data_IF_717751095637
#
_entry.id   IF_717751095637
#
_cell.length_a   1.000
_cell.length_b   1.000
_cell.length_c   1.000
_cell.angle_alpha   90.00
_cell.angle_beta   90.00
_cell.angle_gamma   90.00
#
_symmetry.space_group_name_H-M   'P 1'
#
loop_
_entity.id
_entity.type
_entity.pdbx_description
1 polymer ?
#
# COMPACT_ATOMS: atom_id res chain seq x y z
N UNK A 1 1.30 10.77 6.74
CA UNK A 1 1.31 11.17 5.22
C UNK A 1 0.88 13.41 5.48
N UNK A 2 0.24 13.24 6.07
CA UNK A 2 -0.16 14.99 5.85
C UNK A 2 0.97 15.95 6.91
N UNK A 3 1.73 15.28 8.15
CA UNK A 3 2.59 15.55 8.69
C UNK A 3 4.44 15.92 7.85
N UNK A 4 4.36 14.70 7.70
CA UNK A 4 5.65 14.42 6.66
C UNK A 4 4.96 15.73 5.35
N UNK A 5 4.79 15.99 4.78
CA UNK A 5 4.54 16.55 3.80
C UNK A 5 4.76 18.07 3.93
N UNK A 6 3.83 18.29 5.23
CA UNK A 6 3.67 20.06 5.58
C UNK A 6 4.95 19.78 6.27
N UNK A 7 5.83 19.04 7.17
CA UNK A 7 6.92 19.48 7.93
C UNK A 7 8.57 19.22 6.90
N UNK A 8 8.02 18.61 5.94
CA UNK A 8 9.29 17.97 5.43
C UNK A 8 9.22 18.40 3.88
N UNK A 9 8.29 19.17 3.20
CA UNK A 9 8.18 19.30 2.03
C UNK A 9 8.75 19.18 0.77
N UNK A 10 10.49 19.55 0.96
CA UNK A 10 11.72 19.43 0.27
C UNK A 10 11.95 17.68 -0.27
N UNK A 11 11.50 16.83 0.96
CA UNK A 11 11.46 15.33 0.83
C UNK A 11 10.09 14.97 0.47
N UNK A 12 9.01 15.11 1.16
CA UNK A 12 7.84 14.62 0.96
C UNK A 12 6.45 15.18 -0.07
N UNK A 13 6.37 14.75 -1.07
CA UNK A 13 4.37 14.97 -1.19
C UNK A 13 3.84 14.35 -1.39
N UNK A 14 2.68 14.34 -1.51
CA UNK A 14 1.38 13.55 -1.64
C UNK A 14 1.03 13.28 -2.34
N UNK A 15 0.77 12.34 -2.87
CA UNK A 15 0.51 11.76 -4.54
C UNK A 15 -1.34 12.31 -4.51
N UNK A 16 -1.51 12.84 -5.51
CA UNK A 16 -3.12 13.17 -5.51
C UNK A 16 -3.71 12.46 -6.07
N UNK A 17 -5.09 11.98 -5.60
CA UNK A 17 -5.98 10.67 -6.06
C UNK A 17 -6.89 11.46 -6.58
N UNK A 18 -7.80 10.70 -7.54
CA UNK A 18 -8.98 11.15 -8.10
C UNK A 18 -9.90 9.77 -8.43
N UNK A 19 -10.96 10.44 -8.38
CA UNK A 19 -12.08 9.61 -8.40
C UNK A 19 -11.94 8.29 -8.82
N UNK A 20 -12.52 7.44 -8.65
CA UNK A 20 -12.50 6.02 -9.98
C UNK A 20 -13.68 6.29 -10.36
N UNK A 21 -14.04 6.69 -11.94
CA UNK A 21 -15.39 6.18 -12.68
C UNK A 21 -16.50 5.12 -12.44
N UNK A 22 -17.29 5.87 -12.20
CA UNK A 22 -18.61 5.05 -11.59
C UNK A 22 -18.67 4.75 -10.07
N UNK A 23 -17.21 5.70 -9.60
CA UNK A 23 -17.74 4.36 -8.03
C UNK A 23 -17.47 5.72 -7.26
N UNK A 24 -17.56 5.75 -5.62
CA UNK A 24 -16.97 6.71 -4.99
C UNK A 24 -15.50 6.61 -4.14
N UNK A 25 -14.88 5.34 -5.20
CA UNK A 25 -13.55 5.39 -4.57
C UNK A 25 -12.72 6.07 -5.31
N UNK A 26 -11.66 6.05 -4.80
CA UNK A 26 -10.44 6.96 -4.96
C UNK A 26 -8.94 6.29 -5.57
N UNK A 27 -8.60 6.83 -6.90
CA UNK A 27 -7.40 5.82 -6.89
C UNK A 27 -6.23 6.83 -7.38
N UNK A 28 -4.96 6.29 -7.13
CA UNK A 28 -3.80 7.12 -7.18
C UNK A 28 -3.12 7.00 -8.99
N UNK A 29 -2.86 7.39 -9.89
CA UNK A 29 -2.40 6.78 -10.65
C UNK A 29 -0.75 6.97 -10.88
N UNK A 30 -0.49 6.00 -11.40
CA UNK A 30 0.94 5.66 -11.33
C UNK A 30 1.94 6.80 -12.21
N UNK A 31 1.85 7.72 -12.93
CA UNK A 31 2.34 8.84 -13.46
C UNK A 31 2.31 9.40 -12.50
N UNK A 32 1.55 10.00 -11.56
CA UNK A 32 1.70 11.20 -10.37
C UNK A 32 2.60 10.56 -9.49
N UNK A 33 2.85 9.29 -9.06
CA UNK A 33 4.41 8.80 -8.10
C UNK A 33 5.21 9.07 -9.28
N UNK A 34 5.33 8.41 -10.30
CA UNK A 34 6.70 8.67 -11.31
C UNK A 34 7.13 9.92 -11.08
N UNK A 35 5.87 11.06 -11.58
CA UNK A 35 6.04 12.82 -11.51
C UNK A 35 6.99 13.15 -10.13
N UNK A 36 6.46 12.57 -8.99
CA UNK A 36 7.09 12.93 -7.60
C UNK A 36 8.54 12.29 -7.47
N UNK A 37 8.58 11.39 -8.13
CA UNK A 37 10.17 10.98 -7.86
C UNK A 37 11.22 11.38 -8.78
N UNK A 38 10.87 12.05 -9.81
CA UNK A 38 11.32 12.75 -10.49
C UNK A 38 12.02 13.74 -10.08
N UNK A 39 11.45 14.58 -9.10
CA UNK A 39 11.46 15.36 -8.30
C UNK A 39 12.48 15.27 -7.22
N UNK A 40 13.29 14.23 -7.05
CA UNK A 40 13.49 13.48 -6.05
C UNK A 40 12.93 13.75 -4.54
N UNK A 41 11.49 13.25 -4.95
CA UNK A 41 10.42 13.31 -3.38
C UNK A 41 10.21 11.79 -3.06
N UNK A 42 9.65 11.94 -2.19
CA UNK A 42 8.93 10.10 -2.10
C UNK A 42 7.95 10.95 -1.68
N UNK A 43 7.03 9.92 -2.92
CA UNK A 43 5.24 10.15 -3.00
C UNK A 43 5.00 9.51 -1.91
N UNK A 44 4.09 10.11 -1.13
CA UNK A 44 2.99 9.73 -0.09
C UNK A 44 1.85 9.06 -0.60
N UNK A 45 1.35 7.35 -0.37
CA UNK A 45 0.54 6.74 -0.57
C UNK A 45 -0.54 6.62 0.21
N UNK A 46 -2.07 6.70 -0.30
CA UNK A 46 -2.63 6.30 0.40
C UNK A 46 -3.71 5.30 -0.43
N UNK A 47 -3.36 3.89 -0.17
CA UNK A 47 -3.56 2.99 -1.43
C UNK A 47 -3.38 1.75 -0.52
N UNK A 48 -4.29 0.56 -1.20
CA UNK A 48 -4.64 -0.67 -0.61
C UNK A 48 -3.46 -1.37 -0.18
N UNK A 49 -3.56 -3.02 0.25
CA UNK A 49 -2.24 -3.86 0.11
C UNK A 49 -2.36 -4.24 -1.61
N UNK A 50 -3.10 -4.80 -1.94
CA UNK A 50 -3.05 -5.02 -3.41
C UNK A 50 -2.76 -3.85 -4.46
N UNK A 51 -2.61 -2.86 -3.97
CA UNK A 51 -1.67 -1.56 -5.12
C UNK A 51 -0.74 -1.54 -4.47
N UNK A 52 -0.09 -2.02 -3.32
CA UNK A 52 1.18 -2.36 -2.88
C UNK A 52 1.91 -3.75 -3.46
N UNK A 53 1.50 -4.61 -3.59
CA UNK A 53 1.78 -5.63 -4.27
C UNK A 53 2.10 -5.38 -5.89
N UNK A 54 1.14 -4.82 -6.18
CA UNK A 54 1.00 -4.25 -7.92
C UNK A 54 2.49 -3.45 -8.33
N UNK A 55 2.67 -2.12 -6.80
CA UNK A 55 3.79 -1.45 -7.09
C UNK A 55 5.33 -2.10 -6.76
N UNK A 56 5.13 -3.19 -5.83
CA UNK A 56 6.06 -4.34 -5.88
C UNK A 56 6.62 -5.30 -7.51
N UNK A 57 5.34 -5.08 -8.00
CA UNK A 57 5.39 -6.01 -9.60
C UNK A 57 5.71 -5.26 -10.59
N UNK A 58 6.00 -4.34 -10.47
CA UNK A 58 6.10 -2.80 -11.13
C UNK A 58 7.98 -2.02 -10.94
N UNK A 59 8.37 -3.43 -9.82
CA UNK A 59 9.68 -2.53 -9.33
C UNK A 59 9.86 -1.41 -8.84
N UNK A 60 8.49 -0.73 -8.27
CA UNK A 60 8.83 0.64 -7.77
C UNK A 60 8.94 0.37 -6.48
N UNK A 61 8.77 -1.04 -5.53
CA UNK A 61 9.26 -1.26 -4.06
C UNK A 61 9.18 -0.64 -3.04
N UNK A 62 8.45 -0.24 -2.76
CA UNK A 62 7.86 1.12 -2.23
C UNK A 62 8.06 1.02 -0.53
N UNK A 63 8.48 1.46 0.38
CA UNK A 63 8.98 1.86 1.75
C UNK A 63 7.48 1.76 2.66
N UNK A 64 7.19 0.50 2.90
CA UNK A 64 5.96 0.56 3.67
C UNK A 64 5.79 -0.05 5.16
N UNK A 65 5.78 1.50 6.04
CA UNK A 65 5.90 1.38 7.95
C UNK A 65 4.35 0.92 7.98
N UNK A 66 4.18 0.11 8.38
CA UNK A 66 3.09 -0.51 9.72
C UNK A 66 3.08 0.15 10.54
N UNK A 67 2.13 1.20 11.64
CA UNK A 67 2.07 1.93 12.46
C UNK A 67 1.12 1.06 13.59
N UNK A 68 1.98 0.03 14.18
CA UNK A 68 0.93 -0.98 14.96
C UNK A 68 0.65 -0.06 16.26
N UNK A 69 -1.07 -0.42 16.70
CA UNK A 69 -1.60 0.41 17.46
C UNK A 69 -1.49 -0.10 18.84
N UNK A 70 -1.12 0.16 20.19
CA UNK A 70 -1.48 -0.58 21.48
C UNK A 70 -2.62 -0.88 21.69
N UNK A 71 -3.40 0.10 21.85
CA UNK A 71 -5.07 -0.21 21.90
C UNK A 71 -5.70 0.93 21.36
N UNK A 72 -6.96 0.13 21.57
CA UNK A 72 -8.75 0.92 20.43
C UNK A 72 -7.98 2.24 21.85
N UNK A 73 -7.90 2.34 22.61
CA UNK A 73 -8.05 3.21 23.39
C UNK A 73 -6.99 4.46 23.13
N UNK A 74 -5.68 3.99 22.93
CA UNK A 74 -4.27 4.17 22.48
C UNK A 74 -4.72 5.05 21.05
N UNK A 75 -5.32 4.38 20.09
CA UNK A 75 -5.38 5.19 18.98
C UNK A 75 -6.92 6.43 19.49
N UNK A 76 -7.61 6.04 20.30
CA UNK A 76 -8.79 6.95 20.55
C UNK A 76 -7.90 8.31 21.16
N UNK A 77 -6.89 8.63 21.79
CA UNK A 77 -6.23 9.26 22.66
C UNK A 77 -5.29 10.15 21.49
N UNK A 78 -4.65 9.10 20.50
CA UNK A 78 -3.62 9.49 19.69
C UNK A 78 -4.37 10.63 18.54
N UNK A 79 -5.72 10.34 17.97
CA UNK A 79 -6.73 11.05 17.43
C UNK A 79 -7.04 12.00 17.98
N UNK A 80 -7.48 12.23 19.12
CA UNK A 80 -7.83 13.21 19.70
C UNK A 80 -6.94 14.39 20.17
N UNK A 81 -5.54 13.88 19.79
CA UNK A 81 -4.38 14.49 19.68
C UNK A 81 -3.86 15.30 18.85
N UNK A 82 -4.11 14.67 17.60
CA UNK A 82 -3.23 14.47 16.42
C UNK A 82 -4.08 15.15 15.00
N UNK A 83 -5.16 14.88 15.58
CA UNK A 83 -6.30 14.98 14.52
C UNK A 83 -7.57 15.34 15.07
N UNK A 84 -7.90 15.96 15.44
CA UNK A 84 -9.38 15.83 16.77
C UNK A 84 -10.50 16.33 15.92
N UNK A 85 -10.72 16.91 14.73
CA UNK A 85 -11.76 17.15 13.58
C UNK A 85 -12.14 15.63 13.08
N UNK A 86 -10.99 15.05 13.12
CA UNK A 86 -11.20 13.22 12.38
C UNK A 86 -12.65 12.83 12.89
N UNK A 87 -13.91 12.43 12.08
CA UNK A 87 -14.71 11.48 12.74
C UNK A 87 -14.58 10.15 12.51
N UNK A 88 -13.61 9.63 11.82
CA UNK A 88 -13.14 8.15 11.94
C UNK A 88 -13.23 7.48 13.03
N UNK A 89 -13.81 5.97 13.30
CA UNK A 89 -14.43 5.44 14.31
C UNK A 89 -12.85 4.41 14.99
N UNK A 90 -12.40 4.93 16.29
CA UNK A 90 -11.12 3.93 16.64
C UNK A 90 -11.60 2.70 16.92
N UNK A 91 -12.63 2.28 17.15
CA UNK A 91 -12.92 0.79 16.75
C UNK A 91 -12.46 0.16 15.80
N UNK A 92 -12.92 0.68 14.24
CA UNK A 92 -12.73 0.63 12.95
C UNK A 92 -11.24 0.04 12.76
N UNK A 93 -10.79 1.70 13.00
CA UNK A 93 -9.69 1.70 12.83
C UNK A 93 -8.26 0.58 13.02
N UNK A 94 -8.97 0.10 14.80
CA UNK A 94 -7.85 -0.79 15.24
C UNK A 94 -8.02 -2.27 15.06
N UNK A 95 -9.28 -2.28 14.80
CA UNK A 95 -10.16 -3.96 13.87
C UNK A 95 -9.35 -4.20 12.47
N UNK A 96 -9.17 -2.69 11.68
CA UNK A 96 -8.55 -2.65 10.44
C UNK A 96 -6.65 -3.26 10.33
N UNK A 97 -6.17 -2.10 11.92
CA UNK A 97 -4.82 -2.35 12.00
C UNK A 97 -4.62 -3.99 12.21
N UNK A 98 -5.19 -4.85 12.75
CA UNK A 98 -5.21 -6.12 12.98
C UNK A 98 -5.61 -7.01 11.95
N UNK A 99 -6.17 -6.55 11.35
CA UNK A 99 -6.31 -7.65 9.79
C UNK A 99 -5.37 -7.46 8.91
N UNK A 100 -4.61 -6.04 9.31
CA UNK A 100 -3.68 -5.77 8.31
C UNK A 100 -1.97 -6.55 9.06
N UNK A 101 -2.15 -6.74 9.96
CA UNK A 101 -1.02 -7.12 10.61
C UNK A 101 -1.03 -8.67 10.32
N UNK A 102 -2.09 -9.53 10.44
CA UNK A 102 -2.74 -10.51 10.49
C UNK A 102 -2.39 -11.15 8.21
N UNK A 103 -2.94 -10.44 8.02
CA UNK A 103 -2.86 -10.73 6.20
C UNK A 103 -1.92 -10.34 5.33
N UNK A 104 -1.59 -9.42 6.62
CA UNK A 104 -0.73 -8.09 4.86
C UNK A 104 0.79 -8.12 5.49
N UNK A 105 0.96 -8.64 6.65
CA UNK A 105 2.67 -8.55 7.73
C UNK A 105 3.76 -8.63 6.15
N UNK A 106 3.32 -9.42 5.29
CA UNK A 106 4.42 -9.72 4.59
C UNK A 106 4.44 -8.67 3.42
N UNK A 107 4.10 -7.43 3.39
CA UNK A 107 4.08 -6.42 2.71
C UNK A 107 5.23 -5.50 3.09
N UNK A 108 4.96 -5.67 4.69
CA UNK A 108 5.44 -4.58 5.15
C UNK A 108 7.44 -4.40 5.15
N UNK A 109 7.84 -2.91 4.99
CA UNK A 109 9.30 -3.59 5.05
C UNK A 109 9.45 -2.87 6.39
N UNK A 110 9.03 -2.40 7.66
CA UNK A 110 9.09 -2.11 8.75
C UNK A 110 7.28 -2.18 9.77
N UNK A 111 8.11 -2.17 10.85
CA UNK A 111 6.61 -1.73 11.38
C UNK A 111 7.22 -1.05 13.24
N UNK A 112 6.22 -0.16 13.37
CA UNK A 112 6.79 0.76 14.39
C UNK A 112 5.40 0.56 15.70
N UNK A 113 6.14 0.23 17.10
CA UNK A 113 5.31 0.59 18.28
C UNK A 113 4.58 1.65 18.11
N UNK A 114 3.15 2.06 18.16
CA UNK A 114 2.24 3.68 18.86
C UNK A 114 2.20 3.61 20.12
N UNK A 115 3.69 3.20 20.82
CA UNK A 115 3.48 2.72 22.42
C UNK A 115 3.55 4.78 23.03
N UNK A 116 3.11 5.06 24.04
CA UNK A 116 3.30 6.08 24.36
C UNK A 116 3.28 7.55 24.11
N UNK A 117 3.21 8.62 25.09
CA UNK A 117 2.75 10.10 24.57
C UNK A 117 4.35 10.91 24.04
N UNK A 118 3.88 11.47 22.76
CA UNK A 118 4.97 11.87 22.43
C UNK A 118 5.35 12.10 20.86
N UNK A 119 6.35 12.54 20.03
CA UNK A 119 6.59 12.21 18.96
C UNK A 119 7.95 11.25 18.41
N UNK A 120 8.04 10.64 19.12
CA UNK A 120 9.05 9.47 18.92
C UNK A 120 8.72 8.44 17.99
N UNK A 121 6.74 8.44 17.48
CA UNK A 121 6.95 7.48 16.27
C UNK A 121 7.02 8.05 15.08
N UNK A 122 7.18 9.56 15.19
CA UNK A 122 7.60 10.30 13.59
C UNK A 122 8.54 10.44 13.47
N UNK A 123 9.43 10.32 14.44
CA UNK A 123 11.06 10.68 14.45
C UNK A 123 11.37 8.78 14.01
N UNK A 124 11.20 8.01 14.09
CA UNK A 124 10.84 6.46 13.50
C UNK A 124 10.73 6.20 12.54
N UNK A 125 9.76 6.50 12.30
CA UNK A 125 9.48 6.71 10.66
C UNK A 125 10.31 7.98 9.54
N UNK A 126 10.77 8.78 10.38
CA UNK A 126 11.55 9.61 9.16
C UNK A 126 13.32 8.88 8.95
N UNK A 127 13.68 8.30 10.10
CA UNK A 127 14.68 7.17 10.13
C UNK A 127 14.71 6.20 9.72
N UNK A 128 13.13 5.21 9.61
CA UNK A 128 13.12 4.23 8.52
C UNK A 128 12.83 4.47 7.51
N UNK A 129 12.18 5.58 7.08
CA UNK A 129 12.34 6.55 5.41
C UNK A 129 13.36 6.34 5.14
N UNK A 130 14.53 6.81 5.59
CA UNK A 130 15.87 7.39 5.29
C UNK A 130 16.76 5.71 5.27
N UNK A 131 16.71 5.11 5.99
CA UNK A 131 17.32 3.62 5.88
C UNK A 131 17.08 2.87 4.67
N UNK A 132 15.74 2.82 4.57
CA UNK A 132 15.24 1.95 3.79
C UNK A 132 15.78 2.70 2.39
N UNK A 133 15.54 3.61 2.17
CA UNK A 133 16.51 4.79 1.13
C UNK A 133 17.72 4.45 0.30
N UNK A 134 18.18 3.94 1.78
CA UNK A 134 19.63 3.73 1.73
C UNK A 134 20.06 2.28 1.54
N UNK A 135 19.25 1.45 1.15
CA UNK A 135 19.49 -0.26 1.18
C UNK A 135 19.48 -0.49 -0.01
N UNK A 136 20.08 -1.66 -0.38
CA UNK A 136 19.67 -2.53 -1.93
C UNK A 136 18.37 -3.14 -2.10
N UNK A 137 18.15 -3.24 -3.44
CA UNK A 137 16.60 -3.29 -3.24
C UNK A 137 16.78 -4.76 -4.21
N UNK A 138 16.18 -6.15 -3.49
CA UNK A 138 16.40 -7.07 -4.98
C UNK A 138 15.47 -6.53 -6.13
N UNK A 139 16.60 -6.56 -7.22
CA UNK A 139 15.36 -6.57 -8.72
C UNK A 139 15.50 -7.90 -9.59
N UNK A 140 14.30 -8.56 -10.22
CA UNK A 140 14.79 -9.42 -10.68
C UNK A 140 16.32 -8.97 -12.25
N UNK A 141 16.73 -9.83 -11.99
CA UNK A 141 18.18 -9.71 -13.40
C UNK A 141 17.02 -9.51 -14.36
N UNK A 142 17.63 -8.28 -14.68
CA UNK A 142 17.54 -7.92 -16.67
C UNK A 142 17.73 -9.35 -17.23
N UNK A 143 17.05 -9.99 -17.89
CA UNK A 143 17.33 -10.70 -19.09
C UNK A 143 17.84 -10.04 -19.83
N UNK A 144 19.25 -9.78 -19.56
CA UNK A 144 20.20 -9.55 -21.68
C UNK A 144 19.73 -9.53 -22.18
N UNK A 145 19.00 -9.01 -23.19
CA UNK A 145 18.55 -9.40 -24.47
C UNK A 145 19.74 -10.52 -25.03
N UNK A 146 19.85 -11.85 -25.42
CA UNK A 146 20.54 -12.79 -25.90
C UNK A 146 20.21 -12.70 -26.82
N UNK A 147 20.47 -12.10 -27.78
CA UNK A 147 20.40 -12.58 -29.44
C UNK A 147 21.24 -13.53 -29.77
N UNK A 148 20.93 -14.50 -29.78
CA UNK A 148 20.84 -15.53 -29.85
C UNK A 148 20.16 -16.17 -30.35
N UNK A 149 19.53 -16.59 -32.08
CA UNK A 149 18.63 -16.83 -32.47
C UNK A 149 18.07 -18.42 -32.37
N UNK A 150 16.89 -18.80 -32.46
CA UNK A 150 16.44 -20.42 -32.20
C UNK A 150 15.88 -20.62 -31.00
N UNK A 151 14.50 -21.07 -30.96
CA UNK A 151 13.53 -21.12 -30.11
C UNK A 151 13.39 -21.21 -29.12
N UNK A 152 12.13 -20.80 -29.27
CA UNK A 152 11.04 -21.26 -28.33
C UNK A 152 9.62 -20.57 -28.46
N UNK A 153 9.22 -20.28 -29.75
CA UNK A 153 7.77 -20.59 -30.35
C UNK A 153 6.87 -21.78 -29.39
N UNK A 154 5.94 -21.65 -29.03
CA UNK A 154 4.86 -22.10 -27.75
C UNK A 154 4.84 -21.72 -26.48
N UNK A 155 4.15 -20.53 -25.96
CA UNK A 155 3.39 -20.29 -25.29
C UNK A 155 2.27 -19.41 -25.13
N UNK A 156 1.40 -18.81 -26.38
CA UNK A 156 0.26 -17.76 -25.93
C UNK A 156 -1.09 -18.62 -25.89
N UNK A 157 -2.15 -18.00 -24.73
CA UNK A 157 -3.11 -17.99 -25.42
C UNK A 157 -3.55 -16.74 -24.28
N UNK A 158 -4.64 -16.36 -24.65
CA UNK A 158 -4.77 -14.57 -24.37
C UNK A 158 -5.92 -13.90 -23.08
N UNK A 159 -6.00 -13.40 -22.39
CA UNK A 159 -6.78 -12.69 -21.87
C UNK A 159 -6.05 -11.39 -21.27
N UNK A 160 -6.42 -10.12 -22.16
CA UNK A 160 -6.36 -8.97 -22.12
C UNK A 160 -7.02 -8.05 -21.24
N UNK A 161 -6.62 -8.26 -19.89
CA UNK A 161 -7.04 -7.44 -18.95
C UNK A 161 -6.01 -6.14 -18.69
N UNK A 162 -6.53 -4.59 -18.87
CA UNK A 162 -6.05 -3.72 -18.88
C UNK A 162 -4.76 -3.03 -17.99
N UNK A 163 -3.93 -3.31 -17.55
CA UNK A 163 -2.69 -3.22 -16.63
C UNK A 163 -2.29 -1.72 -16.45
N UNK A 164 -3.60 -1.21 -16.12
CA UNK A 164 -3.77 0.48 -15.81
C UNK A 164 -3.89 0.72 -14.30
N UNK A 165 -4.66 -0.02 -13.70
CA UNK A 165 -5.40 0.73 -12.50
C UNK A 165 -4.89 -0.35 -11.37
N UNK A 166 -4.85 0.41 -10.52
CA UNK A 166 -4.48 0.21 -8.85
C UNK A 166 -5.56 0.04 -8.39
N UNK A 167 -6.64 -0.67 -7.94
CA UNK A 167 -8.06 -0.92 -7.36
C UNK A 167 -7.92 -1.21 -5.77
N UNK A 168 -9.04 -0.16 -5.54
CA UNK A 168 -8.58 -0.04 -3.81
C UNK A 168 -10.08 -0.67 -3.20
N UNK A 169 -10.25 -2.06 -3.65
CA UNK A 169 -11.75 -2.54 -3.12
C UNK A 169 -11.47 -3.68 -2.10
N UNK A 170 -12.27 -3.22 -0.44
CA UNK A 170 -12.24 -4.45 0.07
C UNK A 170 -13.18 -5.23 0.30
N UNK A 171 -14.04 -6.16 -0.86
CA UNK A 171 -14.95 -6.68 -1.14
C UNK A 171 -14.78 -8.21 -1.78
N UNK A 172 -13.80 -8.85 -2.17
CA UNK A 172 -13.59 -9.99 -3.24
C UNK A 172 -13.55 -10.87 -2.83
N UNK A 173 -14.49 -11.64 -1.20
CA UNK A 173 -14.48 -12.72 -0.61
C UNK A 173 -15.74 -13.45 -0.60
N UNK A 174 -16.81 -13.07 -1.01
CA UNK A 174 -18.02 -13.44 -1.13
C UNK A 174 -18.79 -13.93 -2.24
N UNK A 175 -17.46 -15.63 -2.94
CA UNK A 175 -18.85 -16.72 -3.26
C UNK A 175 -18.20 -17.74 -2.80
N UNK A 176 -19.53 -18.08 -2.17
CA UNK A 176 -19.86 -19.52 -2.17
C UNK A 176 -21.35 -19.46 -2.21
N UNK A 177 -21.72 -19.86 -3.33
CA UNK A 177 -23.17 -20.34 -3.68
C UNK A 177 -23.04 -21.72 -4.53
N UNK A 178 -23.84 -22.40 -4.78
CA UNK A 178 -24.33 -24.17 -5.42
C UNK A 178 -23.48 -25.16 -5.18
N UNK A 179 -23.59 -26.09 -4.45
CA UNK A 179 -25.16 -27.50 -4.62
C UNK A 179 -25.51 -28.09 -3.89
N UNK A 180 -27.14 -28.13 -4.56
CA UNK A 180 -27.53 -28.71 -4.20
C UNK A 180 -27.47 -29.55 -4.75
N UNK A 181 -27.76 -31.13 -4.02
CA UNK A 181 -28.12 -32.44 -4.61
C UNK A 181 -29.23 -33.34 -3.98
N UNK A 182 -30.05 -33.61 -4.01
CA UNK A 182 -31.44 -34.29 -3.48
C UNK A 182 -31.67 -35.50 -4.67
N UNK A 183 -31.12 -36.76 -4.16
CA UNK A 183 -31.74 -37.78 -5.53
C UNK A 183 -32.37 -38.86 -4.32
N UNK A 184 -33.44 -39.06 -5.15
CA UNK A 184 -34.55 -39.79 -4.24
C UNK A 184 -34.13 -41.59 -4.99
N UNK A 185 -34.72 -42.16 -3.59
CA UNK A 185 -34.51 -43.97 -3.30
C UNK A 185 -34.81 -44.17 -2.25
#
# INVERSE_FOLDING_TARGET
VQKLSRELPELFEIAPSVPRDGTSSKVIKLDSVRQIAEKNKHALLDITPSAVERLNYVQYYPVVVFCEPESRQGIKAMRQWLAPDSRKSSRRLYAQANKMKKYCSHLFTATISLSGSGNAWYEQIQDIVRTQQSQPVWTTAEQVDVATEDSLDLLNPPSRVPSGYLTCDSRANSDYDDTTDGEAG
#
